data_IF_703689513451
#
_entry.id   IF_703689513451
#
_cell.length_a   1.000
_cell.length_b   1.000
_cell.length_c   1.000
_cell.angle_alpha   90.00
_cell.angle_beta   90.00
_cell.angle_gamma   90.00
#
_symmetry.space_group_name_H-M   'P 1'
#
loop_
_entity.id
_entity.type
_entity.pdbx_description
1 polymer ?
#
# COMPACT_ATOMS: atom_id res chain seq x y z
N UNK A 1 11.72 7.89 -1.75
CA UNK A 1 13.12 8.95 -2.36
C UNK A 1 13.17 8.22 -4.13
N UNK A 2 12.65 8.17 -5.30
CA UNK A 2 12.72 7.71 -6.22
C UNK A 2 14.12 8.53 -6.58
N UNK A 3 15.03 8.07 -7.01
CA UNK A 3 16.54 8.67 -7.80
C UNK A 3 16.54 9.01 -8.56
N UNK A 4 16.46 10.19 -8.78
CA UNK A 4 16.60 11.40 -10.06
C UNK A 4 17.80 10.67 -10.93
N UNK A 5 17.96 10.15 -11.29
CA UNK A 5 19.31 9.79 -11.87
C UNK A 5 18.61 8.93 -12.87
N UNK A 6 17.08 8.58 -13.28
CA UNK A 6 16.35 7.96 -14.50
C UNK A 6 16.71 8.08 -15.87
N UNK A 7 16.68 10.14 -15.43
CA UNK A 7 16.54 10.71 -16.84
C UNK A 7 17.36 10.09 -18.25
N UNK A 8 18.85 9.53 -17.54
CA UNK A 8 19.77 9.21 -18.46
C UNK A 8 19.56 7.90 -18.83
N UNK A 9 19.04 6.93 -18.57
CA UNK A 9 19.12 5.73 -18.99
C UNK A 9 17.43 5.29 -19.42
N UNK A 10 16.57 6.21 -19.50
CA UNK A 10 15.26 6.21 -20.41
C UNK A 10 15.50 6.60 -21.91
N UNK A 11 16.71 7.37 -21.78
CA UNK A 11 17.01 7.53 -23.65
C UNK A 11 17.64 6.84 -24.77
N UNK A 12 17.72 5.30 -23.64
CA UNK A 12 18.64 4.29 -24.60
C UNK A 12 17.27 2.97 -24.85
N UNK A 13 16.15 3.00 -25.37
CA UNK A 13 15.19 2.03 -25.65
C UNK A 13 14.81 1.06 -24.58
N UNK A 14 15.41 1.09 -23.11
CA UNK A 14 15.02 0.67 -21.94
C UNK A 14 13.87 -0.16 -21.56
N UNK A 15 13.42 -1.29 -21.37
CA UNK A 15 12.64 -2.23 -20.95
C UNK A 15 12.68 -1.74 -19.71
N UNK A 16 11.53 -0.91 -19.38
CA UNK A 16 11.29 -0.50 -17.42
C UNK A 16 10.19 -1.91 -17.25
N UNK A 17 10.00 -2.64 -16.17
CA UNK A 17 9.39 -3.21 -15.29
C UNK A 17 8.80 -3.01 -14.24
N UNK A 18 7.78 -3.01 -13.70
CA UNK A 18 6.94 -2.36 -12.47
C UNK A 18 6.17 -3.49 -11.78
N UNK A 19 6.89 -3.22 -10.65
CA UNK A 19 6.13 -4.73 -9.97
C UNK A 19 5.16 -4.39 -8.75
N UNK A 20 4.32 -4.84 -9.04
CA UNK A 20 2.59 -4.67 -8.57
C UNK A 20 1.86 -5.61 -7.80
N UNK A 21 0.98 -5.46 -7.60
CA UNK A 21 -0.26 -6.61 -6.57
C UNK A 21 -1.56 -5.25 -6.56
N UNK A 22 -2.15 -6.32 -7.45
CA UNK A 22 -3.77 -6.24 -7.45
C UNK A 22 -4.38 -5.63 -5.86
N UNK A 23 -3.83 -5.98 -4.89
CA UNK A 23 -4.15 -5.99 -3.51
C UNK A 23 -3.32 -4.62 -2.74
N UNK A 24 -2.48 -4.52 -3.27
CA UNK A 24 -1.05 -3.90 -2.89
C UNK A 24 -1.85 -2.41 -3.19
N UNK A 25 -1.90 -1.24 -2.75
CA UNK A 25 -2.37 -0.07 -3.03
C UNK A 25 -1.10 1.04 -3.41
N UNK A 26 0.02 0.68 -2.98
CA UNK A 26 1.36 1.09 -2.72
C UNK A 26 1.92 0.90 -4.08
N UNK A 27 2.23 -0.36 -4.30
CA UNK A 27 2.95 -1.01 -5.38
C UNK A 27 1.52 -0.46 -6.93
N UNK A 28 0.77 -0.64 -6.69
CA UNK A 28 -0.27 -0.42 -7.75
C UNK A 28 -0.44 1.23 -8.41
N UNK A 29 0.04 2.21 -7.36
CA UNK A 29 -0.42 3.66 -7.40
C UNK A 29 1.27 4.16 -7.84
N UNK A 30 2.12 3.40 -7.50
CA UNK A 30 4.01 3.05 -8.24
C UNK A 30 3.55 3.16 -10.06
N UNK A 31 2.85 1.73 -10.13
CA UNK A 31 2.32 1.34 -11.76
C UNK A 31 2.05 2.71 -12.37
N UNK A 32 0.42 3.22 -11.71
CA UNK A 32 0.02 4.34 -12.31
C UNK A 32 0.81 5.61 -12.57
N UNK A 33 1.68 5.77 -11.36
CA UNK A 33 2.82 6.72 -11.69
C UNK A 33 3.82 6.54 -13.37
N UNK A 34 3.98 5.80 -12.90
CA UNK A 34 5.16 5.00 -13.66
C UNK A 34 4.23 5.17 -15.07
N UNK A 35 3.40 4.98 -15.66
CA UNK A 35 2.46 5.16 -16.55
C UNK A 35 2.38 6.54 -17.25
N UNK A 36 2.47 6.85 -15.96
CA UNK A 36 1.76 8.69 -16.37
C UNK A 36 2.70 9.46 -17.05
N UNK A 37 4.48 8.79 -16.50
CA UNK A 37 5.65 9.37 -17.23
C UNK A 37 5.65 9.08 -18.91
N UNK A 38 5.68 7.53 -18.84
CA UNK A 38 6.31 6.77 -20.06
C UNK A 38 5.03 7.00 -21.19
N UNK A 39 3.89 7.88 -20.72
CA UNK A 39 3.25 7.68 -22.05
C UNK A 39 3.82 9.52 -22.52
N UNK A 40 4.70 10.05 -21.99
CA UNK A 40 5.12 10.84 -22.47
C UNK A 40 5.92 10.79 -23.81
N UNK A 41 7.17 9.50 -23.45
CA UNK A 41 8.43 9.02 -23.58
C UNK A 41 7.90 8.07 -24.95
N UNK A 42 6.87 7.10 -24.39
CA UNK A 42 6.80 6.03 -25.88
C UNK A 42 7.74 5.17 -25.48
N UNK A 43 7.86 4.44 -24.04
CA UNK A 43 8.64 3.28 -23.85
C UNK A 43 8.04 2.26 -23.73
N UNK A 44 8.53 1.17 -23.81
CA UNK A 44 7.99 -0.29 -23.09
C UNK A 44 7.68 -0.26 -22.01
N UNK A 45 6.33 -0.09 -21.54
CA UNK A 45 6.39 -0.92 -20.22
C UNK A 45 5.82 -2.34 -19.81
N UNK A 46 6.12 -2.83 -18.65
CA UNK A 46 6.09 -4.05 -18.25
C UNK A 46 6.00 -4.03 -17.38
N UNK A 47 4.53 -5.11 -16.44
CA UNK A 47 4.16 -5.71 -15.03
C UNK A 47 4.57 -7.23 -14.73
N UNK A 48 4.59 -7.03 -13.36
CA UNK A 48 4.71 -8.45 -13.16
C UNK A 48 3.90 -8.08 -11.78
N UNK A 49 2.50 -8.86 -11.77
CA UNK A 49 2.10 -8.85 -10.80
C UNK A 49 1.69 -10.03 -9.90
N UNK A 50 2.44 -9.68 -8.30
CA UNK A 50 3.39 -10.80 -7.70
C UNK A 50 2.10 -11.63 -6.95
N UNK A 51 0.96 -11.09 -6.49
CA UNK A 51 -0.17 -12.07 -6.47
C UNK A 51 -1.10 -12.96 -7.46
N UNK A 52 -0.31 -12.72 -8.55
CA UNK A 52 -0.78 -13.66 -9.89
C UNK A 52 0.25 -15.16 -9.42
N UNK A 53 1.35 -15.05 -8.80
CA UNK A 53 1.80 -15.93 -8.34
C UNK A 53 1.31 -16.84 -6.91
N UNK A 54 1.19 -15.76 -5.94
CA UNK A 54 0.16 -16.55 -4.71
C UNK A 54 -0.39 -15.44 -3.95
N UNK A 55 -1.31 -15.35 -4.23
CA UNK A 55 -2.29 -14.25 -3.80
C UNK A 55 -1.99 -13.55 -2.31
N UNK A 56 -1.18 -14.56 -1.44
CA UNK A 56 -1.20 -14.47 -0.04
C UNK A 56 0.60 -13.43 0.06
N UNK A 57 1.04 -13.11 -1.63
CA UNK A 57 2.24 -12.38 -1.59
C UNK A 57 1.76 -10.57 -2.11
N UNK A 58 1.30 -10.11 -1.19
CA UNK A 58 0.62 -8.78 -1.61
C UNK A 58 1.77 -8.11 -2.64
N UNK A 59 2.86 -8.31 -2.16
CA UNK A 59 4.10 -7.39 -2.44
C UNK A 59 5.65 -8.38 -2.73
N UNK A 60 6.51 -7.88 -4.15
CA UNK A 60 7.89 -8.77 -4.11
C UNK A 60 8.70 -8.90 -2.55
N UNK A 61 8.64 -7.93 -1.86
CA UNK A 61 9.58 -7.77 -0.58
C UNK A 61 9.27 -9.23 0.15
N UNK A 62 8.51 -10.14 0.42
CA UNK A 62 8.23 -11.15 1.04
C UNK A 62 8.27 -12.27 -0.13
N UNK A 63 9.08 -12.42 -0.75
CA UNK A 63 9.39 -13.30 -2.15
C UNK A 63 11.05 -13.41 -2.09
N UNK A 64 11.33 -14.70 -2.10
CA UNK A 64 12.96 -15.47 -2.32
C UNK A 64 13.70 -14.98 -3.52
N UNK A 65 14.46 -15.03 -3.87
CA UNK A 65 14.95 -15.14 -5.43
C UNK A 65 14.57 -16.38 -6.30
N UNK A 66 13.92 -17.57 -5.72
CA UNK A 66 13.84 -18.74 -6.87
C UNK A 66 12.26 -18.13 -7.02
N UNK A 67 11.27 -17.37 -6.40
CA UNK A 67 10.03 -17.18 -7.03
C UNK A 67 10.17 -16.32 -7.38
N UNK A 68 11.21 -15.12 -7.31
CA UNK A 68 11.35 -13.66 -8.12
C UNK A 68 11.62 -14.31 -9.39
N UNK A 69 12.45 -15.26 -9.84
CA UNK A 69 12.70 -15.82 -11.00
C UNK A 69 11.86 -16.68 -11.57
N UNK A 70 10.48 -17.19 -11.14
CA UNK A 70 9.74 -17.59 -11.83
C UNK A 70 8.59 -16.62 -12.04
N UNK A 71 8.42 -15.41 -11.47
CA UNK A 71 7.55 -14.38 -11.21
C UNK A 71 7.59 -13.34 -12.40
N UNK A 72 9.10 -13.17 -12.74
CA UNK A 72 9.41 -12.38 -13.87
C UNK A 72 8.90 -13.36 -15.54
N UNK A 73 8.60 -14.57 -15.52
CA UNK A 73 8.06 -15.18 -16.71
C UNK A 73 6.59 -15.25 -16.68
N UNK A 74 6.02 -14.58 -15.64
CA UNK A 74 4.62 -13.85 -16.03
C UNK A 74 4.14 -12.52 -16.18
N UNK A 75 5.71 -11.84 -16.70
CA UNK A 75 5.94 -10.72 -17.33
C UNK A 75 4.45 -9.97 -18.41
N UNK A 76 4.10 -9.58 -18.07
CA UNK A 76 2.68 -8.36 -19.25
C UNK A 76 3.74 -7.46 -19.95
N UNK A 77 3.52 -7.25 -21.25
CA UNK A 77 3.78 -6.22 -21.78
C UNK A 77 2.35 -5.12 -21.73
N UNK A 78 2.73 -4.17 -21.12
CA UNK A 78 1.37 -3.22 -21.53
C UNK A 78 1.07 -2.61 -22.83
N UNK A 79 0.04 -2.80 -23.02
CA UNK A 79 -0.56 -1.92 -24.72
C UNK A 79 -0.60 -0.94 -24.11
N UNK A 80 -0.94 0.05 -25.22
CA UNK A 80 -0.97 2.11 -25.18
C UNK A 80 -2.21 2.32 -24.35
N UNK A 81 -3.50 1.00 -24.48
CA UNK A 81 -4.75 1.40 -24.41
C UNK A 81 -4.69 1.19 -22.41
N UNK A 82 -3.84 -0.11 -22.19
CA UNK A 82 -3.84 -0.06 -20.69
C UNK A 82 -2.80 1.58 -19.90
N UNK A 83 -1.85 2.06 -20.95
CA UNK A 83 -0.67 3.01 -20.48
C UNK A 83 -1.70 3.96 -20.03
N UNK A 84 -2.93 4.20 -21.40
CA UNK A 84 -3.80 4.96 -21.45
C UNK A 84 -4.43 5.27 -20.12
N UNK A 85 -5.00 3.97 -19.83
CA UNK A 85 -6.17 3.95 -18.84
C UNK A 85 -5.52 3.77 -17.62
N UNK A 86 -4.06 3.57 -17.27
CA UNK A 86 -3.19 3.93 -15.65
C UNK A 86 -3.22 5.83 -16.07
N UNK A 87 -2.86 6.47 -16.94
CA UNK A 87 -2.47 7.44 -16.95
C UNK A 87 -3.98 8.18 -16.62
N UNK A 88 -4.89 7.92 -17.21
CA UNK A 88 -6.15 8.88 -16.75
C UNK A 88 -6.75 8.04 -15.21
N UNK A 89 -6.52 6.99 -14.55
CA UNK A 89 -6.59 7.21 -13.42
C UNK A 89 -5.84 7.86 -12.43
N UNK A 90 -4.44 8.18 -12.67
CA UNK A 90 -3.61 8.50 -12.14
C UNK A 90 -3.43 9.96 -11.93
N UNK A 91 -4.33 10.57 -13.17
CA UNK A 91 -4.71 12.22 -13.10
C UNK A 91 -5.49 12.33 -12.22
N UNK A 92 -6.85 11.08 -12.31
CA UNK A 92 -8.02 11.43 -11.48
C UNK A 92 -7.73 11.71 -9.56
N UNK A 93 -6.93 10.87 -9.71
CA UNK A 93 -6.24 10.74 -7.97
C UNK A 93 -5.32 11.96 -8.08
N UNK A 94 -4.57 12.40 -9.04
CA UNK A 94 -4.00 13.80 -8.42
C UNK A 94 -5.21 15.08 -8.55
N UNK A 95 -6.30 14.77 -9.35
CA UNK A 95 -7.04 16.41 -9.57
C UNK A 95 -7.45 15.97 -7.88
N UNK A 96 -8.63 15.14 -7.42
CA UNK A 96 -9.26 14.82 -6.12
C UNK A 96 -8.41 15.41 -5.28
N UNK A 97 -7.32 14.99 -5.01
CA UNK A 97 -5.73 15.46 -4.23
C UNK A 97 -6.46 15.37 -2.51
N UNK A 98 -7.02 13.99 -2.35
CA UNK A 98 -7.41 13.50 -1.22
C UNK A 98 -6.37 12.72 -0.24
N UNK A 99 -6.44 13.18 1.06
CA UNK A 99 -5.23 12.73 1.92
C UNK A 99 -5.30 11.27 1.69
N UNK A 100 -6.14 10.21 1.89
CA UNK A 100 -6.19 9.06 2.12
C UNK A 100 -6.84 8.32 0.82
N UNK A 101 -5.95 6.87 0.33
CA UNK A 101 -6.49 5.85 -0.66
C UNK A 101 -6.66 4.79 -0.29
N UNK A 102 -7.62 4.03 -0.63
CA UNK A 102 -7.45 2.57 -0.86
C UNK A 102 -7.89 1.92 -2.12
N UNK A 103 -7.72 0.71 -1.96
CA UNK A 103 -7.08 -0.51 -3.37
C UNK A 103 -8.49 -1.23 -2.85
N UNK A 104 -9.70 -1.10 -3.54
CA UNK A 104 -10.76 -2.06 -3.49
C UNK A 104 -11.60 -2.51 -5.05
N UNK A 105 -11.43 -3.93 -4.62
CA UNK A 105 -11.67 -4.85 -6.35
C UNK A 105 -10.71 -3.95 -7.51
N UNK A 106 -10.00 -3.55 -7.09
CA UNK A 106 -8.54 -3.18 -8.30
C UNK A 106 -9.13 -1.65 -8.61
N UNK A 107 -9.87 -0.83 -7.68
CA UNK A 107 -10.44 0.45 -7.90
C UNK A 107 -9.36 0.95 -6.77
N UNK A 108 -8.84 2.13 -7.17
CA UNK A 108 -8.51 3.01 -6.32
C UNK A 108 -9.97 4.21 -6.00
N UNK A 109 -10.02 3.99 -4.56
CA UNK A 109 -11.27 5.35 -3.73
C UNK A 109 -9.86 6.00 -2.94
N UNK A 110 -10.68 7.04 -3.20
CA UNK A 110 -10.00 8.47 -2.17
C UNK A 110 -11.27 8.11 -1.27
N UNK A 111 -10.90 8.43 0.21
CA UNK A 111 -11.44 8.09 1.30
C UNK A 111 -11.14 8.54 2.53
N UNK A 112 -11.67 9.11 3.52
CA UNK A 112 -11.28 10.36 4.51
C UNK A 112 -10.34 9.06 5.82
N UNK A 113 -10.08 10.23 6.62
CA UNK A 113 -8.46 9.91 7.32
C UNK A 113 -9.50 8.66 8.11
N UNK A 114 -10.92 8.54 8.16
CA UNK A 114 -11.23 7.74 9.68
C UNK A 114 -12.12 6.23 9.01
N UNK A 115 -11.74 5.99 8.28
CA UNK A 115 -12.27 4.97 7.06
C UNK A 115 -12.03 3.72 7.90
N UNK A 116 -10.92 3.72 8.51
CA UNK A 116 -10.90 2.45 8.86
C UNK A 116 -11.06 2.58 10.74
N UNK A 117 -11.55 3.79 10.78
CA UNK A 117 -11.79 3.59 12.52
C UNK A 117 -13.09 2.97 12.96
N UNK A 118 -14.24 2.49 12.58
CA UNK A 118 -14.70 1.71 13.45
C UNK A 118 -13.94 -0.34 12.47
N UNK A 119 -13.19 -0.56 12.11
CA UNK A 119 -12.20 -1.34 11.76
C UNK A 119 -11.49 -1.96 12.71
N UNK A 120 -10.84 -0.68 13.17
CA UNK A 120 -9.97 -0.48 14.12
C UNK A 120 -10.58 -1.23 15.75
N UNK A 121 -11.52 0.04 16.27
CA UNK A 121 -12.44 -0.06 17.23
C UNK A 121 -13.09 -1.48 17.79
N UNK A 122 -13.77 -2.18 16.14
CA UNK A 122 -14.23 -3.18 16.48
C UNK A 122 -13.20 -4.60 17.00
N UNK A 123 -12.51 -4.30 16.09
CA UNK A 123 -11.08 -5.05 16.38
C UNK A 123 -10.78 -5.10 17.81
N UNK A 124 -10.63 -3.59 18.39
CA UNK A 124 -9.29 -3.70 19.45
C UNK A 124 -10.88 -4.26 20.29
N UNK A 125 -11.88 -4.12 20.15
CA UNK A 125 -13.05 -4.26 21.16
C UNK A 125 -13.29 -5.52 21.29
N UNK A 126 -13.22 -6.75 20.40
CA UNK A 126 -12.74 -8.13 20.27
C UNK A 126 -11.47 -8.76 21.60
N UNK A 127 -10.65 -8.05 20.71
CA UNK A 127 -9.32 -8.68 21.92
C UNK A 127 -9.63 -7.77 22.73
N UNK A 128 -10.11 -7.01 23.39
CA UNK A 128 -9.88 -6.45 24.88
C UNK A 128 -8.68 -5.65 24.66
N UNK A 129 -7.99 -5.57 26.25
CA UNK A 129 -6.78 -4.77 26.27
C UNK A 129 -6.43 -5.46 25.95
N UNK A 130 -4.99 -5.17 25.08
CA UNK A 130 -4.02 -5.46 24.27
C UNK A 130 -2.84 -4.32 23.73
N UNK A 131 -1.54 -5.16 23.57
CA UNK A 131 -0.64 -4.18 23.04
C UNK A 131 -1.12 -3.75 21.19
N UNK A 132 -0.32 -2.12 21.56
CA UNK A 132 -0.95 -2.01 20.42
C UNK A 132 0.09 -2.76 19.18
N UNK A 133 1.30 -3.56 19.40
CA UNK A 133 1.86 -3.98 18.14
C UNK A 133 1.03 -5.28 17.89
N UNK A 134 -0.03 -6.09 19.04
CA UNK A 134 -0.92 -7.52 19.04
C UNK A 134 -1.90 -6.85 17.96
N UNK A 135 -2.33 -5.39 18.51
CA UNK A 135 -3.71 -4.97 17.52
C UNK A 135 -2.91 -4.69 15.99
N UNK A 136 -1.82 -3.91 15.85
CA UNK A 136 -1.75 -4.09 14.54
C UNK A 136 -1.33 -5.59 13.59
N UNK A 137 -0.95 -6.24 14.36
CA UNK A 137 -0.85 -7.98 14.11
C UNK A 137 -1.94 -7.96 13.32
N UNK A 138 -3.00 -8.06 14.08
CA UNK A 138 -3.91 -8.94 14.06
C UNK A 138 -4.96 -7.81 12.59
N UNK A 139 -4.56 -6.93 13.01
CA UNK A 139 -4.86 -5.87 11.83
C UNK A 139 -4.85 -6.36 10.72
N UNK A 140 -3.55 -6.25 10.08
CA UNK A 140 -2.52 -6.87 9.10
C UNK A 140 -2.79 -7.93 8.48
N UNK A 141 -3.55 -8.87 9.08
CA UNK A 141 -4.06 -10.12 8.45
C UNK A 141 -4.99 -9.97 7.67
N UNK A 142 -5.86 -8.88 7.59
CA UNK A 142 -7.32 -8.94 6.90
C UNK A 142 -7.44 -7.59 5.83
N UNK A 143 -6.70 -6.75 6.54
CA UNK A 143 -5.95 -5.42 5.64
C UNK A 143 -4.54 -4.75 5.94
N UNK A 144 -4.12 -5.24 4.51
CA UNK A 144 -2.42 -4.70 3.96
C UNK A 144 -2.71 -3.75 4.45
N UNK A 145 -2.31 -2.73 5.24
CA UNK A 145 -1.74 -1.72 5.25
C UNK A 145 -0.46 -1.31 5.74
N UNK A 146 0.56 -0.63 5.87
CA UNK A 146 2.04 -0.43 6.35
C UNK A 146 1.92 -0.30 7.72
N UNK A 147 2.67 -1.26 8.56
CA UNK A 147 2.29 -0.46 10.48
C UNK A 147 2.78 0.78 10.66
N UNK A 148 3.46 1.11 10.36
CA UNK A 148 3.27 3.15 10.35
C UNK A 148 1.94 3.46 10.12
N UNK A 149 1.29 3.03 9.37
CA UNK A 149 -0.01 3.60 8.62
C UNK A 149 -0.81 3.18 9.98
N UNK A 150 -1.12 1.76 10.22
CA UNK A 150 -1.90 1.82 11.67
C UNK A 150 -1.27 2.68 12.81
N UNK A 151 -0.34 2.51 12.69
CA UNK A 151 0.31 3.68 14.18
C UNK A 151 -0.24 4.86 14.09
N UNK A 152 -0.44 5.60 13.32
CA UNK A 152 -1.00 6.61 13.23
C UNK A 152 -2.41 6.61 12.87
N UNK A 153 -3.04 5.92 12.71
CA UNK A 153 -4.20 5.99 12.81
C UNK A 153 -5.19 5.26 14.17
N UNK A 154 -4.04 4.52 14.87
CA UNK A 154 -4.61 4.40 16.18
C UNK A 154 -4.34 5.62 16.86
N UNK A 155 -3.05 6.46 16.87
CA UNK A 155 -2.80 7.33 17.61
C UNK A 155 -3.93 8.60 17.35
N UNK A 156 -4.16 8.42 16.47
CA UNK A 156 -5.17 9.48 15.98
C UNK A 156 -6.52 9.22 17.17
N UNK A 157 -7.04 7.84 16.96
CA UNK A 157 -8.26 7.63 17.88
C UNK A 157 -8.28 7.38 18.96
N UNK A 158 -6.30 7.85 19.69
CA UNK A 158 -5.83 7.75 21.23
C UNK A 158 -6.19 8.96 21.32
N UNK A 159 -5.73 10.31 20.62
CA UNK A 159 -5.77 11.45 20.37
C UNK A 159 -7.36 12.18 20.58
N UNK A 160 -8.48 11.63 19.86
CA UNK A 160 -9.65 11.39 19.51
C UNK A 160 -10.44 11.06 21.18
N UNK A 161 -9.64 10.28 22.01
CA UNK A 161 -10.11 9.78 23.09
C UNK A 161 -10.87 8.73 22.85
N UNK A 162 -11.01 8.24 21.23
CA UNK A 162 -11.56 6.64 21.52
C UNK A 162 -10.75 5.38 21.95
N UNK A 163 -9.60 5.60 21.85
CA UNK A 163 -8.86 4.67 22.47
C UNK A 163 -8.13 5.21 23.68
N UNK A 164 -8.02 4.27 25.22
CA UNK A 164 -7.32 4.34 25.79
C UNK A 164 -5.99 3.89 25.84
N UNK A 165 -4.67 4.88 26.49
CA UNK A 165 -3.41 4.17 26.44
C UNK A 165 -3.14 4.11 28.04
N UNK A 166 -1.99 2.71 28.31
CA UNK A 166 -1.44 2.94 29.28
C UNK A 166 0.11 2.98 29.03
N UNK A 167 0.36 3.65 29.77
CA UNK A 167 1.59 4.62 29.34
C UNK A 167 2.84 3.51 30.16
N UNK A 168 3.87 2.98 30.13
CA UNK A 168 4.97 2.56 30.56
C UNK A 168 6.10 2.91 29.98
N UNK A 169 6.74 3.78 30.60
CA UNK A 169 7.89 4.74 30.23
C UNK A 169 9.07 4.19 30.17
N UNK A 170 9.41 2.95 30.38
CA UNK A 170 10.08 2.15 30.66
C UNK A 170 10.07 0.81 29.16
N UNK A 171 9.27 0.97 28.37
CA UNK A 171 8.27 0.58 27.44
C UNK A 171 8.46 0.90 25.84
N UNK A 172 8.83 0.68 24.84
CA UNK A 172 8.72 0.92 23.44
C UNK A 172 7.16 1.44 23.21
N UNK A 173 6.82 2.33 22.34
CA UNK A 173 5.46 2.95 22.36
C UNK A 173 4.43 1.83 21.83
N UNK A 174 4.92 0.79 21.23
CA UNK A 174 4.29 -0.22 20.43
C UNK A 174 4.26 -1.23 21.38
N UNK A 175 4.43 -0.93 22.25
CA UNK A 175 4.67 -2.17 23.60
C UNK A 175 3.36 -1.56 24.87
N UNK A 176 3.28 -0.28 24.73
CA UNK A 176 2.24 0.01 25.46
C UNK A 176 0.91 -0.69 25.45
N UNK A 177 0.14 -0.73 26.54
CA UNK A 177 -1.27 -1.32 26.47
C UNK A 177 -2.31 -0.46 26.18
N UNK A 178 -3.17 -0.86 25.09
CA UNK A 178 -4.57 -0.08 24.91
C UNK A 178 -6.00 -1.14 25.06
N UNK A 179 -6.84 0.35 25.54
CA UNK A 179 -7.99 -0.76 25.55
C UNK A 179 -9.43 0.05 24.64
N UNK A 180 -10.15 0.52 24.00
CA UNK A 180 -11.55 0.82 24.27
C UNK A 180 -12.19 2.23 25.27
N UNK A 181 -11.88 3.47 25.04
CA UNK A 181 -12.48 4.15 25.77
C UNK A 181 -14.30 4.25 26.17
N UNK A 182 -14.49 3.45 27.50
CA UNK A 182 -16.23 3.51 27.09
C UNK A 182 -16.78 4.56 27.18
#
# INVERSE_FOLDING_TARGET
MLCLNCNSEINKRNKIRVWSGHSDIYSYLVLLYVSSIIKKYNYELYVVYCDEYNKDYPSISVMNEEEIKKLIKLEHKLSIEEIEEYFNIWKRIIDLNTDFRVLEDGIVKSVSLDYYDDYILDTLKDLGKVKICQLIGRLMQEVYLQDALYEYLINRLIDNKKIIIYKDDNSKYIDNFIDINA
#
